data_IF_308502945265
#
_entry.id   IF_308502945265
#
_cell.length_a   1.000
_cell.length_b   1.000
_cell.length_c   1.000
_cell.angle_alpha   90.00
_cell.angle_beta   90.00
_cell.angle_gamma   90.00
#
_symmetry.space_group_name_H-M   'P 1'
#
loop_
_entity.id
_entity.type
_entity.pdbx_description
1 polymer ?
#
# COMPACT_ATOMS: atom_id res chain seq x y z
N UNK A 1 -47.23 52.49 55.92
CA UNK A 1 -47.96 53.80 54.96
C UNK A 1 -46.70 54.44 54.76
N UNK A 2 -46.46 55.45 53.24
CA UNK A 2 -45.73 56.05 52.92
C UNK A 2 -44.05 55.20 52.24
N UNK A 3 -44.40 55.15 50.91
CA UNK A 3 -43.26 55.54 49.56
C UNK A 3 -43.54 56.99 49.36
N UNK A 4 -42.22 57.71 48.67
CA UNK A 4 -42.03 57.84 47.62
C UNK A 4 -40.66 58.39 47.24
N UNK A 5 -39.89 57.39 45.64
CA UNK A 5 -39.09 58.35 44.99
C UNK A 5 -37.94 58.44 45.10
N UNK A 6 -37.21 58.04 44.67
CA UNK A 6 -36.25 59.01 44.06
C UNK A 6 -34.97 58.65 42.70
N UNK A 7 -35.45 59.19 41.72
CA UNK A 7 -35.00 59.38 40.02
C UNK A 7 -33.59 58.49 39.40
N UNK A 8 -33.76 58.01 38.72
CA UNK A 8 -32.50 58.39 38.09
C UNK A 8 -32.85 57.74 36.18
N UNK A 9 -31.77 58.48 35.35
CA UNK A 9 -32.34 58.64 33.85
C UNK A 9 -32.46 57.32 33.14
N UNK A 10 -33.29 57.96 31.87
CA UNK A 10 -33.43 56.66 30.19
C UNK A 10 -32.06 56.83 29.76
N UNK A 11 -30.84 55.89 29.20
CA UNK A 11 -30.16 55.78 28.27
C UNK A 11 -30.47 55.60 27.25
N UNK A 12 -30.46 56.24 25.99
CA UNK A 12 -31.08 56.76 25.00
C UNK A 12 -29.57 56.20 23.63
N UNK A 13 -29.94 54.82 23.35
CA UNK A 13 -29.72 54.20 21.80
C UNK A 13 -29.83 53.33 21.99
N UNK A 14 -30.99 53.14 20.93
CA UNK A 14 -31.35 51.75 20.20
C UNK A 14 -31.74 52.10 19.16
N UNK A 15 -30.66 52.41 18.01
CA UNK A 15 -30.70 52.33 16.18
C UNK A 15 -30.91 50.62 15.83
N UNK A 16 -31.77 50.45 15.52
CA UNK A 16 -31.92 49.10 14.72
C UNK A 16 -31.86 49.50 13.51
N UNK A 17 -30.58 48.77 13.09
CA UNK A 17 -30.02 48.01 11.84
C UNK A 17 -30.80 47.01 11.21
N UNK A 18 -31.47 47.21 9.82
CA UNK A 18 -32.15 46.08 9.79
C UNK A 18 -31.35 45.16 9.02
N UNK A 19 -31.72 43.74 9.01
CA UNK A 19 -30.51 42.21 8.71
C UNK A 19 -31.07 42.54 7.30
N UNK A 20 -30.52 42.68 6.92
CA UNK A 20 -30.55 42.10 4.73
C UNK A 20 -30.18 40.64 5.03
N UNK A 21 -31.13 39.77 4.43
CA UNK A 21 -30.83 38.48 4.32
C UNK A 21 -29.94 38.29 3.26
N UNK A 22 -29.01 38.36 3.33
CA UNK A 22 -28.13 37.80 1.65
C UNK A 22 -28.10 36.32 1.25
N UNK A 23 -28.75 36.20 0.91
CA UNK A 23 -29.72 34.43 0.29
C UNK A 23 -28.29 34.30 -0.80
N UNK A 24 -27.36 33.91 -0.24
CA UNK A 24 -25.32 33.02 -1.19
C UNK A 24 -26.15 32.41 -1.79
N UNK A 25 -26.61 32.57 -2.61
CA UNK A 25 -27.29 31.29 -4.05
C UNK A 25 -25.76 30.98 -4.21
N UNK A 26 -25.29 29.58 -4.05
CA UNK A 26 -23.84 28.70 -4.30
C UNK A 26 -24.37 28.58 -5.83
N UNK A 27 -23.77 29.35 -6.87
CA UNK A 27 -23.36 28.56 -7.71
C UNK A 27 -23.00 27.53 -7.82
N UNK A 28 -23.41 26.08 -8.37
CA UNK A 28 -22.35 24.94 -8.12
C UNK A 28 -20.99 25.39 -9.43
N UNK A 29 -19.92 25.22 -9.15
CA UNK A 29 -18.37 25.59 -9.63
C UNK A 29 -19.01 23.97 -10.64
N UNK A 30 -18.66 24.10 -11.90
CA UNK A 30 -18.71 22.87 -12.93
C UNK A 30 -17.73 22.30 -12.45
N UNK A 31 -17.78 20.98 -12.60
CA UNK A 31 -16.82 20.30 -11.91
C UNK A 31 -16.01 20.13 -12.89
N UNK A 32 -14.46 20.09 -12.74
CA UNK A 32 -13.14 19.87 -13.30
C UNK A 32 -13.51 18.34 -14.08
N UNK A 33 -13.21 18.13 -15.34
CA UNK A 33 -12.75 17.22 -16.03
C UNK A 33 -12.22 16.31 -15.21
N UNK A 34 -12.78 14.75 -15.61
CA UNK A 34 -12.06 14.17 -15.22
C UNK A 34 -10.43 13.69 -14.79
N UNK A 35 -9.09 13.66 -14.33
CA UNK A 35 -8.08 13.41 -14.68
C UNK A 35 -8.03 12.24 -15.69
N UNK A 36 -7.52 11.73 -17.24
CA UNK A 36 -7.92 10.99 -17.81
C UNK A 36 -6.90 9.66 -17.03
N UNK A 37 -7.40 8.60 -16.79
CA UNK A 37 -6.34 7.61 -16.55
C UNK A 37 -5.11 7.23 -16.90
N UNK A 38 -4.41 7.45 -15.84
CA UNK A 38 -2.81 7.26 -16.18
C UNK A 38 -2.39 5.81 -17.58
N UNK A 39 -2.92 4.71 -17.14
CA UNK A 39 -2.89 3.66 -17.86
C UNK A 39 -3.80 4.00 -19.34
N UNK A 40 -4.80 4.54 -19.28
CA UNK A 40 -5.52 4.61 -20.55
C UNK A 40 -4.31 5.86 -21.56
N UNK A 41 -3.98 6.75 -20.15
CA UNK A 41 -2.80 7.44 -21.17
C UNK A 41 -1.30 6.41 -21.57
N UNK A 42 -1.08 6.19 -21.14
CA UNK A 42 0.15 5.54 -21.55
C UNK A 42 -0.07 4.68 -22.69
N UNK A 43 -1.71 3.57 -22.80
CA UNK A 43 -2.01 2.84 -23.87
C UNK A 43 -2.40 3.48 -25.29
N UNK A 44 -2.84 4.84 -24.61
CA UNK A 44 -3.21 5.04 -26.37
C UNK A 44 -1.93 6.19 -26.68
N UNK A 45 -0.77 6.30 -25.66
CA UNK A 45 0.36 6.66 -26.32
C UNK A 45 1.24 5.81 -27.46
N UNK A 46 1.79 4.59 -26.45
CA UNK A 46 2.00 3.61 -26.76
C UNK A 46 1.26 2.65 -28.28
N UNK A 47 0.06 2.83 -28.28
CA UNK A 47 -0.27 2.32 -29.39
C UNK A 47 -0.05 3.48 -30.87
N UNK A 48 -0.46 4.62 -30.36
CA UNK A 48 0.08 5.55 -31.13
C UNK A 48 2.11 5.54 -32.00
N UNK A 49 2.44 4.66 -31.30
CA UNK A 49 4.05 4.52 -31.75
C UNK A 49 4.10 3.15 -32.24
N UNK A 50 3.43 2.18 -32.33
CA UNK A 50 3.48 0.88 -32.61
C UNK A 50 3.45 1.04 -34.61
N UNK A 51 4.34 0.06 -34.68
CA UNK A 51 4.53 -0.24 -36.37
C UNK A 51 3.09 -0.95 -36.94
N UNK A 52 3.05 -0.67 -38.17
CA UNK A 52 1.31 -1.06 -38.42
C UNK A 52 1.45 -2.52 -38.67
N UNK A 53 2.26 -3.20 -38.77
CA UNK A 53 2.68 -4.91 -38.85
C UNK A 53 2.38 -5.37 -37.49
N UNK A 54 2.62 -4.59 -36.45
CA UNK A 54 2.53 -4.98 -34.99
C UNK A 54 1.06 -4.76 -34.85
N UNK A 55 0.61 -3.88 -35.30
CA UNK A 55 -0.83 -3.62 -35.49
C UNK A 55 -1.73 -4.94 -35.32
N UNK A 56 -1.30 -5.05 -36.33
CA UNK A 56 -2.35 -6.45 -37.36
C UNK A 56 -1.98 -7.38 -36.37
N UNK A 57 -1.11 -7.76 -35.63
CA UNK A 57 -0.72 -8.95 -34.84
C UNK A 57 -1.81 -8.92 -33.30
N UNK A 58 -1.94 -7.71 -33.18
CA UNK A 58 -2.51 -7.65 -31.72
C UNK A 58 -4.44 -7.71 -32.53
N UNK A 59 -4.59 -9.04 -32.28
CA UNK A 59 -5.97 -9.49 -32.90
C UNK A 59 -7.07 -8.67 -32.09
N UNK A 60 -7.13 -7.83 -31.46
CA UNK A 60 -7.97 -6.93 -30.22
C UNK A 60 -7.83 -5.36 -30.60
N UNK A 61 -9.11 -4.77 -30.55
CA UNK A 61 -9.25 -3.45 -31.11
C UNK A 61 -8.44 -2.63 -30.06
N UNK A 62 -7.67 -1.40 -30.38
CA UNK A 62 -7.35 -0.41 -29.21
C UNK A 62 -8.78 -0.41 -28.32
N UNK A 63 -10.00 0.08 -29.01
CA UNK A 63 -11.20 0.46 -28.05
C UNK A 63 -11.34 -0.50 -26.84
N UNK A 64 -11.17 -2.41 -27.10
CA UNK A 64 -11.23 -2.99 -26.44
C UNK A 64 -10.07 -3.30 -25.36
N UNK A 65 -8.55 -2.84 -25.80
CA UNK A 65 -7.53 -2.83 -24.60
C UNK A 65 -7.72 -1.28 -23.70
N UNK A 66 -8.38 -0.06 -24.39
CA UNK A 66 -8.68 0.86 -23.80
C UNK A 66 -9.99 0.42 -22.33
N UNK A 67 -11.03 -0.03 -22.84
CA UNK A 67 -12.18 -0.63 -22.18
C UNK A 67 -11.48 -1.62 -21.17
N UNK A 68 -11.01 -2.73 -21.03
CA UNK A 68 -10.62 -3.56 -20.32
C UNK A 68 -9.25 -2.90 -19.28
N UNK A 69 -8.36 -2.21 -19.47
CA UNK A 69 -7.57 -1.20 -18.95
C UNK A 69 -7.60 -1.54 -17.23
N UNK A 70 -6.65 -2.00 -16.79
CA UNK A 70 -6.74 -2.10 -14.87
C UNK A 70 -6.75 -0.21 -14.72
N UNK A 71 -7.60 -0.38 -13.72
CA UNK A 71 -8.63 1.17 -13.54
C UNK A 71 -8.39 1.17 -11.78
N UNK A 72 -7.72 0.55 -10.88
CA UNK A 72 -6.98 0.36 -10.18
C UNK A 72 -5.82 -0.33 -9.78
N UNK A 73 -5.02 0.10 -9.32
CA UNK A 73 -3.55 -0.04 -8.47
C UNK A 73 -3.33 0.03 -7.05
N UNK A 74 -2.27 -0.36 -6.63
CA UNK A 74 -1.63 -0.10 -5.89
C UNK A 74 -0.23 0.27 -5.71
N UNK A 75 0.45 1.10 -4.72
CA UNK A 75 2.05 1.58 -5.11
C UNK A 75 2.20 1.12 -3.53
N UNK A 76 3.64 0.44 -3.67
CA UNK A 76 4.52 0.31 -3.08
C UNK A 76 6.25 0.38 -3.01
N UNK A 77 6.36 1.71 -2.88
CA UNK A 77 7.08 2.33 -3.79
C UNK A 77 8.55 1.26 -3.57
N UNK A 78 9.55 0.77 -4.63
CA UNK A 78 9.62 1.72 -6.09
C UNK A 78 8.87 0.59 -6.71
N UNK A 79 7.43 -0.24 -6.62
CA UNK A 79 6.92 -1.06 -6.97
C UNK A 79 5.16 -0.43 -7.56
N UNK A 80 4.66 -0.41 -8.76
CA UNK A 80 3.39 -0.68 -9.15
C UNK A 80 2.89 -1.83 -8.64
N UNK A 81 1.55 -2.28 -8.23
CA UNK A 81 0.95 -3.09 -7.91
C UNK A 81 -0.35 -3.49 -8.40
N UNK A 82 -0.57 -4.01 -9.74
CA UNK A 82 -1.64 -4.30 -10.31
C UNK A 82 -2.95 -4.98 -9.63
N UNK A 83 -3.94 -5.45 -9.55
CA UNK A 83 -4.73 -6.58 -8.78
C UNK A 83 -4.79 -7.62 -9.93
N UNK A 84 -5.20 -8.96 -8.73
CA UNK A 84 -5.39 -10.03 -9.67
C UNK A 84 -6.26 -10.31 -11.14
N UNK A 85 -5.87 -10.80 -12.38
CA UNK A 85 -6.56 -10.22 -13.23
C UNK A 85 -6.71 -9.42 -14.06
N UNK A 86 -5.91 -8.80 -13.97
CA UNK A 86 -5.41 -7.52 -14.76
C UNK A 86 -4.48 -8.18 -15.68
N UNK A 87 -4.99 -6.91 -17.21
CA UNK A 87 -4.47 -7.65 -18.44
C UNK A 87 -4.75 -8.74 -18.57
N UNK A 88 -5.71 -9.31 -18.50
CA UNK A 88 -6.16 -10.61 -18.76
C UNK A 88 -6.74 -10.38 -20.36
N UNK A 89 -7.24 -11.62 -21.26
CA UNK A 89 -7.84 -11.37 -22.44
C UNK A 89 -7.41 -11.02 -23.71
N UNK A 90 -7.88 -9.86 -23.80
CA UNK A 90 -7.65 -9.09 -24.68
C UNK A 90 -6.07 -8.50 -24.60
N UNK A 91 -5.11 -8.64 -23.56
CA UNK A 91 -3.70 -8.35 -23.48
C UNK A 91 -2.93 -9.45 -23.60
N UNK A 92 -3.70 -10.63 -23.50
CA UNK A 92 -2.82 -11.74 -23.74
C UNK A 92 -2.00 -11.86 -24.75
N UNK A 93 -2.32 -11.15 -25.93
CA UNK A 93 -1.24 -11.30 -27.60
C UNK A 93 -0.03 -10.59 -26.77
N UNK A 94 -0.13 -9.51 -26.36
CA UNK A 94 0.82 -8.54 -25.89
C UNK A 94 1.15 -9.20 -24.93
N UNK A 95 1.10 -9.88 -23.60
CA UNK A 95 1.46 -10.41 -22.37
C UNK A 95 3.06 -11.90 -23.10
N UNK A 96 2.03 -12.32 -24.46
CA UNK A 96 2.96 -13.43 -25.08
C UNK A 96 4.34 -13.19 -25.62
N UNK A 97 5.13 -14.10 -25.31
CA UNK A 97 6.27 -13.92 -25.86
C UNK A 97 6.66 -13.35 -27.47
N UNK A 98 5.78 -14.26 -28.46
CA UNK A 98 5.59 -13.71 -29.63
C UNK A 98 5.46 -12.39 -29.90
N UNK A 99 4.73 -11.56 -29.01
CA UNK A 99 5.27 -10.49 -29.42
C UNK A 99 6.48 -9.27 -29.21
N UNK A 100 7.44 -8.86 -29.53
CA UNK A 100 8.42 -8.36 -29.53
C UNK A 100 8.46 -7.73 -27.80
N UNK A 101 9.72 -8.03 -27.05
CA UNK A 101 10.07 -7.49 -26.00
C UNK A 101 10.17 -5.96 -25.54
N UNK A 102 10.64 -5.37 -26.72
CA UNK A 102 11.02 -4.04 -26.72
C UNK A 102 9.57 -3.40 -26.47
N UNK A 103 8.63 -3.50 -27.25
CA UNK A 103 7.10 -3.03 -27.71
C UNK A 103 7.24 -3.11 -26.21
N UNK A 104 6.85 -4.40 -25.68
CA UNK A 104 6.28 -4.62 -24.08
C UNK A 104 6.74 -4.14 -23.34
N UNK A 105 7.97 -3.64 -22.76
CA UNK A 105 8.82 -2.58 -22.09
C UNK A 105 8.49 -1.63 -22.19
N UNK A 106 8.48 -1.23 -23.61
CA UNK A 106 8.05 0.35 -23.87
C UNK A 106 6.73 1.03 -23.19
N UNK A 107 5.45 -0.10 -23.44
CA UNK A 107 4.33 -0.33 -22.68
C UNK A 107 4.19 -0.09 -21.37
N UNK A 108 4.68 -1.17 -20.55
CA UNK A 108 4.82 -1.30 -19.40
C UNK A 108 6.03 0.24 -18.48
N UNK A 109 6.66 0.61 -18.96
CA UNK A 109 7.71 1.54 -18.94
C UNK A 109 6.84 3.10 -18.67
N UNK A 110 5.98 2.84 -20.33
CA UNK A 110 5.21 4.00 -20.10
C UNK A 110 3.62 3.92 -19.24
N UNK A 111 3.31 3.04 -18.46
CA UNK A 111 2.68 2.52 -17.40
C UNK A 111 3.20 3.29 -16.26
N UNK A 112 4.00 2.63 -15.67
CA UNK A 112 4.83 3.15 -14.36
C UNK A 112 4.99 4.51 -14.37
N UNK A 113 5.58 5.33 -15.58
CA UNK A 113 5.81 6.33 -15.58
C UNK A 113 4.64 7.16 -15.36
N UNK A 114 3.64 6.98 -16.26
CA UNK A 114 2.08 7.84 -16.17
C UNK A 114 1.25 7.37 -14.75
N UNK A 115 2.12 6.90 -14.03
CA UNK A 115 1.48 6.37 -12.68
C UNK A 115 2.42 6.97 -11.57
N UNK A 116 3.63 6.99 -11.98
CA UNK A 116 4.59 8.02 -11.08
C UNK A 116 4.01 9.42 -11.04
N UNK A 117 4.16 9.60 -12.20
CA UNK A 117 3.19 11.20 -12.37
C UNK A 117 2.13 11.58 -11.56
N UNK A 118 0.48 10.68 -11.90
CA UNK A 118 -0.12 10.89 -10.79
C UNK A 118 -0.07 10.65 -9.47
N UNK A 119 0.80 10.22 -9.08
CA UNK A 119 1.01 9.99 -7.50
C UNK A 119 1.85 10.59 -6.94
N UNK A 120 2.62 11.41 -7.71
CA UNK A 120 3.41 12.59 -7.46
C UNK A 120 4.77 11.99 -6.48
N UNK A 121 4.59 11.18 -6.13
CA UNK A 121 5.87 10.93 -4.81
C UNK A 121 6.75 9.22 -5.00
N UNK A 122 7.77 9.62 -5.03
CA UNK A 122 8.81 8.52 -5.50
C UNK A 122 8.95 7.97 -6.98
N UNK A 123 9.95 7.51 -6.86
CA UNK A 123 10.28 6.56 -8.13
C UNK A 123 9.56 5.62 -8.00
N UNK A 124 8.89 5.23 -9.03
CA UNK A 124 8.51 3.65 -9.71
C UNK A 124 9.23 3.67 -10.69
N UNK A 125 10.01 2.28 -10.52
CA UNK A 125 10.50 1.23 -10.96
C UNK A 125 10.21 0.17 -11.82
N UNK A 126 9.62 -0.52 -11.13
CA UNK A 126 8.73 -1.96 -11.35
C UNK A 126 7.37 -2.19 -11.50
N UNK A 127 6.90 -2.93 -12.30
CA UNK A 127 5.25 -3.22 -12.24
C UNK A 127 4.77 -4.69 -11.80
N UNK A 128 4.33 -4.92 -11.53
CA UNK A 128 3.69 -6.35 -11.18
C UNK A 128 2.35 -6.96 -11.19
N UNK A 129 1.38 -7.56 -11.64
CA UNK A 129 0.18 -8.29 -10.90
C UNK A 129 0.33 -8.83 -9.63
N UNK A 130 -0.71 -8.58 -9.09
CA UNK A 130 -0.76 -9.48 -7.84
C UNK A 130 -1.56 -10.63 -7.99
N UNK A 131 -0.85 -11.78 -7.42
CA UNK A 131 -1.65 -12.94 -7.50
C UNK A 131 -2.35 -13.94 -6.36
N UNK A 132 -3.27 -14.73 -5.95
CA UNK A 132 -3.13 -15.06 -5.24
C UNK A 132 -2.37 -16.33 -4.42
N UNK A 133 -1.99 -16.30 -3.29
CA UNK A 133 -0.74 -17.03 -2.53
C UNK A 133 -1.41 -18.42 -2.50
N UNK A 134 -1.29 -19.74 -3.17
CA UNK A 134 -1.51 -20.84 -3.43
C UNK A 134 -1.58 -21.51 -2.24
N UNK A 135 -2.27 -22.16 -1.91
CA UNK A 135 -2.30 -22.92 -0.72
C UNK A 135 -1.02 -24.49 -0.81
N UNK A 136 -0.79 -25.13 -2.20
CA UNK A 136 -0.38 -26.02 -2.19
C UNK A 136 1.39 -25.37 -3.15
N UNK A 137 2.16 -26.06 -3.84
CA UNK A 137 3.08 -26.35 -4.23
C UNK A 137 2.75 -26.60 -5.52
N UNK A 138 3.20 -26.78 -7.09
CA UNK A 138 3.11 -27.79 -7.75
C UNK A 138 3.42 -29.25 -7.30
N UNK A 139 2.75 -30.14 -7.22
CA UNK A 139 2.74 -31.18 -6.99
C UNK A 139 2.11 -31.51 -5.76
N UNK A 140 0.95 -31.15 -5.01
CA UNK A 140 0.19 -31.26 -3.87
C UNK A 140 0.92 -30.61 -2.45
N UNK A 141 2.24 -30.67 -2.19
CA UNK A 141 2.78 -30.68 -1.37
C UNK A 141 2.62 -29.02 -0.82
N UNK A 142 2.18 -28.87 0.64
CA UNK A 142 1.71 -27.36 0.97
C UNK A 142 2.44 -26.58 1.25
N UNK A 143 2.27 -25.40 0.52
CA UNK A 143 2.89 -23.95 0.75
C UNK A 143 3.18 -23.80 1.94
N UNK A 144 4.26 -24.43 3.33
CA UNK A 144 4.33 -23.98 4.17
C UNK A 144 4.41 -22.43 4.31
N UNK A 145 5.28 -21.99 3.17
CA UNK A 145 6.03 -20.79 3.49
C UNK A 145 5.21 -19.70 3.32
N UNK A 146 3.93 -20.00 2.52
CA UNK A 146 3.09 -19.20 1.99
C UNK A 146 3.86 -18.09 0.89
N UNK A 147 4.72 -18.82 0.11
CA UNK A 147 5.64 -18.05 -0.66
C UNK A 147 4.51 -17.55 -1.97
N UNK A 148 4.89 -16.22 -2.25
CA UNK A 148 3.78 -15.67 -3.29
C UNK A 148 4.00 -16.01 -4.69
N UNK A 149 4.08 -17.38 -5.10
CA UNK A 149 4.40 -17.87 -6.56
C UNK A 149 3.52 -17.25 -7.87
N UNK A 150 2.62 -16.60 -7.31
CA UNK A 150 1.51 -16.42 -8.23
C UNK A 150 1.96 -15.09 -9.14
N UNK A 151 2.88 -13.87 -8.33
CA UNK A 151 3.14 -12.57 -8.68
C UNK A 151 3.98 -13.04 -9.98
N UNK A 152 3.52 -12.01 -10.95
CA UNK A 152 3.57 -11.69 -12.21
C UNK A 152 4.27 -10.67 -12.19
N UNK A 153 5.51 -10.44 -12.80
CA UNK A 153 6.81 -9.41 -12.61
C UNK A 153 6.41 -8.99 -14.26
N UNK A 154 6.16 -7.81 -14.41
CA UNK A 154 5.74 -7.28 -15.88
C UNK A 154 7.10 -6.31 -16.37
N UNK A 155 7.47 -5.73 -15.13
CA UNK A 155 8.48 -4.58 -15.74
C UNK A 155 9.56 -4.37 -14.52
N UNK A 156 10.89 -4.01 -14.70
CA UNK A 156 11.62 -3.67 -13.91
C UNK A 156 12.50 -5.18 -13.15
N UNK A 157 13.26 -4.71 -12.44
CA UNK A 157 14.43 -6.47 -11.97
C UNK A 157 13.87 -6.51 -10.80
N UNK A 158 13.17 -7.76 -10.97
CA UNK A 158 13.06 -8.33 -9.43
C UNK A 158 13.74 -8.92 -8.44
N UNK A 159 15.49 -9.62 -9.20
CA UNK A 159 16.01 -9.94 -8.98
C UNK A 159 15.94 -11.46 -9.13
N UNK A 160 16.85 -11.66 -8.85
CA UNK A 160 16.92 -13.81 -9.23
C UNK A 160 15.30 -14.58 -9.59
N UNK A 161 15.15 -15.57 -10.05
CA UNK A 161 13.90 -16.55 -9.41
C UNK A 161 14.88 -18.36 -8.77
N UNK A 162 14.62 -17.51 -7.46
CA UNK A 162 15.29 -18.61 -6.64
C UNK A 162 14.41 -20.19 -5.97
N UNK A 163 14.52 -21.31 -6.42
CA UNK A 163 13.49 -22.20 -5.42
C UNK A 163 12.98 -21.71 -4.47
N UNK A 164 11.68 -22.35 -4.04
CA UNK A 164 11.14 -21.95 -2.62
C UNK A 164 11.80 -22.71 -1.91
N UNK A 165 12.74 -23.63 -1.49
CA UNK A 165 13.30 -24.07 -0.89
C UNK A 165 14.58 -23.93 -0.47
N UNK A 166 15.06 -22.35 -1.27
CA UNK A 166 16.53 -22.18 -1.11
C UNK A 166 16.07 -21.51 -0.20
N UNK A 167 17.36 -21.68 0.76
CA UNK A 167 17.46 -20.82 2.36
C UNK A 167 18.06 -19.81 2.12
N UNK A 168 17.69 -18.09 2.21
CA UNK A 168 18.80 -17.39 1.59
C UNK A 168 19.86 -16.66 2.23
N UNK A 169 20.76 -16.27 1.52
CA UNK A 169 22.18 -16.30 2.38
C UNK A 169 22.55 -14.16 2.10
N UNK A 170 23.28 -13.92 1.86
CA UNK A 170 23.73 -12.38 2.38
C UNK A 170 23.33 -12.00 0.36
N UNK A 171 24.22 -12.48 -0.55
CA UNK A 171 23.69 -12.34 -1.64
C UNK A 171 22.78 -12.30 -2.15
N UNK A 172 21.71 -13.49 -1.88
CA UNK A 172 20.72 -13.41 -2.04
C UNK A 172 19.97 -12.34 -1.83
N UNK A 173 19.75 -11.44 -0.65
CA UNK A 173 19.58 -10.42 0.03
C UNK A 173 19.78 -8.90 -0.46
N UNK A 174 21.01 -8.88 -1.36
CA UNK A 174 21.51 -7.80 -1.98
C UNK A 174 20.80 -7.71 -3.48
N UNK A 175 20.67 -9.42 -4.04
CA UNK A 175 20.49 -9.18 -5.30
C UNK A 175 18.73 -9.09 -5.50
N UNK A 176 18.04 -9.56 -4.48
CA UNK A 176 16.73 -9.01 -4.76
C UNK A 176 16.58 -8.11 -4.49
N UNK A 177 15.00 -7.51 -5.41
CA UNK A 177 14.31 -6.30 -4.80
C UNK A 177 13.52 -6.42 -3.79
N UNK A 178 13.51 -5.24 -3.18
CA UNK A 178 13.05 -4.90 -2.02
C UNK A 178 11.79 -3.76 -2.53
N UNK A 179 10.64 -3.63 -1.68
CA UNK A 179 9.41 -2.33 -1.65
C UNK A 179 9.26 -2.23 0.14
N UNK A 180 8.82 -0.83 0.39
CA UNK A 180 8.21 -0.80 1.95
C UNK A 180 6.71 -0.31 1.56
N UNK A 181 6.09 -0.33 2.97
CA UNK A 181 5.10 0.92 2.87
C UNK A 181 4.73 0.81 4.32
N UNK A 182 4.68 1.98 4.79
CA UNK A 182 4.34 2.96 6.40
C UNK A 182 2.69 2.39 6.35
N UNK A 183 2.37 1.96 7.72
CA UNK A 183 0.86 1.48 8.08
C UNK A 183 0.96 2.37 9.39
N UNK A 184 0.00 2.90 10.06
CA UNK A 184 -0.25 3.27 11.14
C UNK A 184 1.43 4.09 12.12
N UNK A 185 1.75 4.86 11.00
CA UNK A 185 2.99 5.02 11.78
C UNK A 185 4.18 4.48 11.63
N UNK A 186 4.49 2.94 11.24
CA UNK A 186 5.33 1.69 11.13
C UNK A 186 5.86 1.37 9.69
N UNK A 187 6.89 1.22 9.23
CA UNK A 187 7.48 0.80 7.92
C UNK A 187 7.85 -0.88 8.05
N UNK A 188 7.01 -0.93 6.99
CA UNK A 188 6.87 -2.66 6.69
C UNK A 188 7.97 -2.74 5.42
N UNK A 189 8.87 -4.00 5.20
CA UNK A 189 9.70 -3.97 4.27
C UNK A 189 9.62 -5.72 3.60
N UNK A 190 9.68 -5.57 2.45
CA UNK A 190 9.65 -7.23 1.97
C UNK A 190 10.00 -7.05 0.65
N UNK A 191 10.32 -8.53 0.16
CA UNK A 191 11.06 -9.00 -0.86
C UNK A 191 9.59 -9.52 -1.90
N UNK A 192 8.93 -8.85 -2.85
CA UNK A 192 7.56 -9.20 -3.27
C UNK A 192 8.04 -10.38 -3.66
N UNK A 193 8.94 -11.07 -4.40
CA UNK A 193 9.06 -12.20 -4.70
C UNK A 193 8.73 -13.66 -3.97
N UNK A 194 9.59 -13.50 -3.01
CA UNK A 194 9.80 -14.33 -1.80
C UNK A 194 9.36 -14.25 -0.83
N UNK A 195 8.54 -13.39 -0.22
CA UNK A 195 7.38 -12.88 1.34
C UNK A 195 6.15 -12.50 0.47
N UNK A 196 5.37 -12.90 1.57
CA UNK A 196 3.76 -12.71 1.31
C UNK A 196 3.80 -10.95 2.28
N UNK A 197 2.77 -10.22 1.56
CA UNK A 197 2.89 -9.16 2.16
C UNK A 197 0.81 -8.90 2.13
N UNK A 198 0.16 -8.93 2.87
CA UNK A 198 -1.20 -8.25 3.38
C UNK A 198 -1.69 -7.25 4.00
N UNK A 199 -2.22 -6.41 3.77
CA UNK A 199 -2.89 -4.96 3.83
C UNK A 199 -4.32 -5.15 5.54
N UNK A 200 -4.73 -6.17 5.02
CA UNK A 200 -5.79 -6.67 5.80
C UNK A 200 -5.87 -6.60 7.27
N UNK A 201 -4.95 -6.76 7.46
CA UNK A 201 -4.97 -6.64 8.70
C UNK A 201 -4.59 -5.34 9.63
N UNK A 202 -4.65 -4.22 9.02
CA UNK A 202 -4.45 -2.60 9.35
C UNK A 202 -5.31 -2.30 10.20
N UNK A 203 -6.20 -2.61 10.63
CA UNK A 203 -7.33 -2.43 11.59
C UNK A 203 -7.01 -3.01 12.98
N UNK A 204 -6.44 -4.30 12.83
CA UNK A 204 -6.32 -5.28 13.93
C UNK A 204 -5.20 -4.73 14.72
N UNK A 205 -4.02 -4.03 13.78
CA UNK A 205 -2.96 -3.71 14.37
C UNK A 205 -3.07 -2.03 14.51
N UNK A 206 -4.38 -1.27 14.35
CA UNK A 206 -4.54 -0.60 14.67
C UNK A 206 -5.03 -0.22 16.12
N UNK A 207 -6.01 -1.81 15.96
CA UNK A 207 -6.79 -2.21 17.60
C UNK A 207 -5.87 -2.27 19.06
N UNK A 208 -4.25 -3.09 18.82
CA UNK A 208 -3.10 -2.92 19.52
C UNK A 208 -2.59 -1.89 19.39
N UNK A 209 -2.58 -1.33 18.41
CA UNK A 209 -1.99 -0.18 19.23
C UNK A 209 -2.45 1.00 20.25
N UNK A 210 -3.68 1.10 19.69
CA UNK A 210 -4.95 1.64 20.93
C UNK A 210 -5.19 0.89 21.67
N UNK A 211 -4.67 -0.44 21.73
CA UNK A 211 -4.79 -1.02 23.42
C UNK A 211 -5.21 -1.04 24.66
N UNK A 212 -3.70 -0.20 24.85
CA UNK A 212 -3.66 0.26 26.18
C UNK A 212 -3.56 1.90 26.56
N UNK A 213 -4.56 2.65 25.53
CA UNK A 213 -4.88 4.47 25.23
C UNK A 213 -5.69 4.46 26.31
N UNK A 214 -6.04 5.69 26.60
CA UNK A 214 -6.53 6.18 27.88
C UNK A 214 -8.05 6.80 26.85
N UNK A 215 -8.76 5.41 26.49
CA UNK A 215 -10.02 6.10 25.62
C UNK A 215 -10.81 6.09 26.88
N UNK A 216 -12.18 7.24 27.03
CA UNK A 216 -13.04 7.19 27.70
C UNK A 216 -14.21 5.90 28.07
N UNK A 217 -13.62 5.00 26.86
CA UNK A 217 -14.93 3.66 26.58
C UNK A 217 -14.03 2.38 27.03
N UNK A 218 -13.01 2.51 28.22
CA UNK A 218 -12.36 1.28 28.59
C UNK A 218 -12.75 1.03 29.76
N UNK A 219 -12.65 -0.70 30.07
CA UNK A 219 -12.89 -1.30 31.64
C UNK A 219 -11.68 -0.43 32.23
N UNK A 220 -11.83 -0.39 33.38
CA UNK A 220 -10.85 -0.01 34.38
C UNK A 220 -10.15 -1.26 34.36
N UNK A 221 -8.80 -1.17 34.26
CA UNK A 221 -8.01 -2.33 34.28
C UNK A 221 -7.20 -2.73 33.01
N UNK A 222 -7.87 -1.79 31.81
CA UNK A 222 -6.41 -2.51 30.11
C UNK A 222 -5.83 -1.14 30.28
N UNK A 223 -5.86 -0.63 31.03
CA UNK A 223 -4.83 1.27 30.65
C UNK A 223 -3.69 0.60 31.14
N UNK A 224 -2.42 0.63 30.36
CA UNK A 224 -1.05 0.72 31.22
C UNK A 224 -0.13 1.83 29.99
N UNK A 225 0.60 2.29 31.28
CA UNK A 225 1.91 3.23 30.85
C UNK A 225 2.76 2.67 29.87
N UNK A 226 3.29 3.11 29.30
CA UNK A 226 4.79 2.70 28.41
C UNK A 226 5.40 2.49 29.13
N UNK A 227 5.91 2.30 30.58
CA UNK A 227 7.01 2.23 31.74
C UNK A 227 6.14 0.97 31.98
N UNK A 228 5.11 0.38 32.13
CA UNK A 228 4.82 -1.18 32.73
C UNK A 228 4.75 -2.16 31.33
N UNK A 229 4.33 -1.75 30.07
CA UNK A 229 4.17 -2.63 29.22
C UNK A 229 5.96 -2.58 28.73
N UNK A 230 6.93 -2.16 29.20
CA UNK A 230 8.50 -2.03 28.59
C UNK A 230 9.04 -3.07 29.54
N UNK A 231 8.34 -3.66 30.59
CA UNK A 231 8.80 -4.86 31.61
C UNK A 231 8.16 -6.11 31.01
N UNK A 232 6.64 -5.95 30.18
CA UNK A 232 6.67 -7.42 29.44
C UNK A 232 7.37 -7.36 28.24
N UNK A 233 6.79 -8.82 27.96
CA UNK A 233 7.64 -9.35 26.80
C UNK A 233 6.48 -10.41 25.73
N UNK A 234 6.53 -9.59 24.74
CA UNK A 234 5.59 -10.11 23.50
C UNK A 234 6.16 -11.62 22.92
N UNK A 235 5.48 -12.49 22.84
CA UNK A 235 5.81 -13.68 21.53
C UNK A 235 4.92 -14.16 20.26
N UNK A 236 5.90 -13.64 19.33
CA UNK A 236 4.84 -13.72 18.17
C UNK A 236 5.63 -14.44 17.45
N UNK A 237 4.85 -16.08 17.35
CA UNK A 237 4.99 -17.34 16.62
C UNK A 237 5.14 -17.35 15.27
N UNK A 238 4.80 -16.34 14.66
CA UNK A 238 4.55 -15.89 13.17
C UNK A 238 4.92 -14.91 13.23
N UNK A 239 6.08 -14.74 12.82
CA UNK A 239 6.87 -12.81 12.81
C UNK A 239 6.56 -12.19 11.44
N UNK A 240 7.10 -13.12 10.59
CA UNK A 240 6.99 -12.43 9.33
C UNK A 240 8.26 -11.46 9.19
N UNK A 241 7.51 -10.45 7.88
CA UNK A 241 8.47 -9.18 8.28
C UNK A 241 8.06 -8.21 9.42
N UNK A 242 7.94 -8.79 10.50
CA UNK A 242 7.42 -8.27 11.80
C UNK A 242 6.20 -7.45 11.54
N UNK A 243 5.04 -8.40 11.19
CA UNK A 243 3.71 -8.00 10.77
C UNK A 243 2.90 -7.19 12.40
N UNK A 244 2.97 -7.82 13.31
CA UNK A 244 2.58 -7.56 14.60
C UNK A 244 3.48 -7.68 15.71
N UNK A 245 4.85 -7.96 15.41
CA UNK A 245 6.05 -7.97 16.09
C UNK A 245 6.48 -6.31 16.24
N UNK A 246 5.99 -5.84 15.50
CA UNK A 246 6.41 -3.62 15.12
C UNK A 246 5.18 -3.16 15.61
N UNK A 247 4.12 -3.87 15.72
CA UNK A 247 3.23 -3.30 16.61
C UNK A 247 3.56 -3.07 18.63
N UNK A 248 3.69 -4.52 18.93
CA UNK A 248 4.71 -4.58 20.44
C UNK A 248 5.60 -4.08 20.26
N UNK A 249 6.69 -4.03 19.36
CA UNK A 249 7.83 -2.86 19.72
C UNK A 249 7.39 -1.27 19.65
N UNK A 250 6.63 -0.74 19.02
CA UNK A 250 5.93 0.75 19.27
C UNK A 250 4.88 0.78 20.49
N UNK A 251 4.81 -0.20 21.32
CA UNK A 251 4.20 0.01 22.31
C UNK A 251 5.33 -0.35 23.27
N UNK A 252 6.50 -0.48 23.25
CA UNK A 252 7.57 -0.40 23.91
C UNK A 252 8.20 -1.90 24.66
N UNK A 253 7.34 -3.04 24.37
CA UNK A 253 7.87 -4.43 24.73
C UNK A 253 8.91 -4.62 24.11
N UNK A 254 9.83 -5.98 24.81
CA UNK A 254 10.45 -6.51 24.13
C UNK A 254 9.42 -7.77 23.56
N UNK A 255 10.55 -7.68 22.36
CA UNK A 255 9.58 -8.70 21.58
C UNK A 255 10.18 -10.06 21.08
N UNK A 256 10.25 -11.67 21.30
CA UNK A 256 10.84 -12.25 20.66
C UNK A 256 9.71 -13.07 19.47
N UNK A 257 10.22 -12.84 18.37
CA UNK A 257 9.85 -13.46 17.36
C UNK A 257 10.15 -14.65 16.51
N UNK A 258 9.03 -15.83 16.11
CA UNK A 258 9.23 -17.37 15.76
C UNK A 258 9.14 -16.79 13.86
N UNK A 259 10.36 -17.16 13.26
CA UNK A 259 9.94 -17.55 11.75
C UNK A 259 10.80 -17.91 10.85
N UNK A 260 9.93 -18.86 10.04
CA UNK A 260 10.75 -19.95 9.17
C UNK A 260 11.27 -19.55 7.72
N UNK A 261 10.62 -18.42 7.19
CA UNK A 261 10.89 -17.93 6.35
C UNK A 261 12.50 -17.21 6.17
N UNK A 262 13.15 -17.32 5.84
CA UNK A 262 15.05 -16.38 5.68
C UNK A 262 14.37 -15.17 5.39
N UNK A 263 13.93 -14.95 4.52
CA UNK A 263 13.49 -13.85 3.72
C UNK A 263 12.43 -12.74 3.99
N UNK A 264 11.50 -13.35 5.50
CA UNK A 264 10.63 -12.55 6.29
C UNK A 264 11.32 -11.99 7.15
N UNK A 265 12.81 -12.95 8.12
CA UNK A 265 13.44 -12.41 9.02
C UNK A 265 14.36 -11.17 8.36
N UNK A 266 14.92 -11.51 7.30
CA UNK A 266 15.60 -10.17 6.42
C UNK A 266 14.67 -8.99 6.09
N UNK A 267 13.53 -9.09 5.76
CA UNK A 267 12.71 -8.04 6.13
C UNK A 267 12.09 -7.37 7.04
N UNK A 268 12.10 -8.19 8.00
CA UNK A 268 11.66 -7.65 9.59
C UNK A 268 13.07 -6.70 10.18
N UNK A 269 14.25 -7.38 9.39
CA UNK A 269 15.68 -6.36 10.01
C UNK A 269 15.18 -5.47 9.66
N UNK A 270 15.39 -5.32 8.10
CA UNK A 270 15.20 -4.08 7.20
C UNK A 270 14.12 -2.79 7.66
N UNK A 271 12.64 -3.59 7.81
CA UNK A 271 12.17 -3.02 8.69
C UNK A 271 11.75 -2.35 9.97
N UNK A 272 12.78 -2.81 10.85
CA UNK A 272 12.52 -2.51 12.17
C UNK A 272 14.02 -1.52 12.27
N UNK A 273 14.82 -1.30 11.25
CA UNK A 273 15.86 -0.19 11.02
C UNK A 273 15.26 0.68 10.63
N UNK A 274 14.08 0.81 9.47
CA UNK A 274 13.80 2.25 9.47
C UNK A 274 12.68 2.61 9.95
N UNK A 275 12.20 1.74 11.32
CA UNK A 275 11.40 2.16 12.53
C UNK A 275 12.55 2.61 13.49
N UNK A 276 13.78 2.73 13.51
CA UNK A 276 14.76 2.82 14.97
C UNK A 276 14.63 1.88 15.67
N UNK A 277 14.52 0.80 15.44
CA UNK A 277 14.09 -0.66 16.39
C UNK A 277 15.69 -1.16 16.12
N UNK A 278 16.22 -1.88 17.18
CA UNK A 278 17.31 -3.01 17.19
C UNK A 278 17.25 -3.96 16.73
N UNK A 279 17.39 -5.15 16.15
CA UNK A 279 16.96 -6.56 15.91
C UNK A 279 17.78 -7.39 15.79
N UNK A 280 17.72 -8.32 16.33
CA UNK A 280 18.57 -10.09 16.48
C UNK A 280 18.26 -11.12 15.87
N UNK A 281 18.68 -11.48 14.93
CA UNK A 281 18.02 -12.60 14.19
C UNK A 281 19.43 -13.72 15.13
N UNK A 282 18.51 -15.04 15.93
CA UNK A 282 19.54 -15.96 16.07
C UNK A 282 19.16 -17.40 15.19
N UNK A 283 19.92 -18.16 14.56
CA UNK A 283 19.61 -19.53 14.16
C UNK A 283 19.92 -20.32 15.17
#
# INVERSE_FOLDING_TARGET
MIEPTGTELPDTNRRANPIITCTRTTLKRPRNPKPASPILQAVTTWSSSLPPELLGTIHTTLQELLATAPKRWVTYPPMVLLPSGSLSGPWTPILNLSFPASHREDLFAAIVASIAKKEGKGSLTHLAINSGIPLHKHEDAANILRTPSGLVTLYGDFGPVLSPDHVPGPQDFADAFWVSTKQNGISQTWAPRYTMFSRGNVKEKARLLGFHSASPSQVEGRRRSKEELKRDVAVDLYAGIGYFVFSYAALGMRVYGWEINGWSVEGLRRGAGLNGWGVRAVK
#
